data_IF_031790690916
#
_entry.id   IF_031790690916
#
_cell.length_a   1.000
_cell.length_b   1.000
_cell.length_c   1.000
_cell.angle_alpha   90.00
_cell.angle_beta   90.00
_cell.angle_gamma   90.00
#
_symmetry.space_group_name_H-M   'P 1'
#
loop_
_entity.id
_entity.type
_entity.pdbx_description
1 polymer ?
#
# COMPACT_ATOMS: atom_id res chain seq x y z
N UNK A 1 -21.00 -12.58 12.78
CA UNK A 1 -20.47 -12.96 10.98
C UNK A 1 -19.63 -14.16 11.19
N UNK A 2 -19.87 -15.29 10.43
CA UNK A 2 -19.12 -15.89 9.59
C UNK A 2 -17.94 -15.20 9.38
N UNK A 3 -17.19 -16.20 10.57
CA UNK A 3 -15.58 -15.60 10.37
C UNK A 3 -14.97 -15.54 9.38
N UNK A 4 -14.60 -14.50 8.31
CA UNK A 4 -14.59 -14.42 7.17
C UNK A 4 -12.64 -15.24 7.28
N UNK A 5 -12.86 -15.69 6.52
CA UNK A 5 -10.90 -16.12 6.00
C UNK A 5 -9.89 -15.20 6.03
N UNK A 6 -9.23 -15.19 6.64
CA UNK A 6 -8.36 -13.76 7.10
C UNK A 6 -7.71 -13.67 5.72
N UNK A 7 -7.90 -12.26 5.75
CA UNK A 7 -7.37 -11.85 4.46
C UNK A 7 -5.92 -11.94 4.29
N UNK A 8 -5.26 -12.05 3.00
CA UNK A 8 -3.82 -12.33 2.35
C UNK A 8 -3.69 -10.48 1.64
N UNK A 9 -2.88 -10.38 2.07
CA UNK A 9 -2.37 -8.95 1.70
C UNK A 9 -1.21 -9.15 1.37
N UNK A 10 -1.00 -8.04 -0.01
CA UNK A 10 1.03 -7.75 -0.66
C UNK A 10 0.75 -6.63 -0.32
N UNK A 11 2.03 -6.39 0.47
CA UNK A 11 2.67 -5.16 1.15
C UNK A 11 3.55 -4.61 0.16
N UNK A 12 3.87 -3.80 -0.80
CA UNK A 12 4.88 -3.21 -1.49
C UNK A 12 5.86 -2.12 -1.28
N UNK A 13 6.65 -1.64 -0.95
CA UNK A 13 7.14 -0.86 -0.42
C UNK A 13 8.50 -0.47 -1.29
N UNK A 14 8.43 1.00 -0.94
CA UNK A 14 9.86 1.56 -1.66
C UNK A 14 10.54 2.05 -0.32
N UNK A 15 11.80 1.71 -0.50
CA UNK A 15 12.56 1.80 0.73
C UNK A 15 13.72 3.22 0.28
N UNK A 16 13.70 3.68 -0.72
CA UNK A 16 14.60 5.27 -0.05
C UNK A 16 15.02 5.95 0.85
N UNK A 17 14.26 5.91 1.42
CA UNK A 17 14.28 6.69 3.41
C UNK A 17 13.97 4.95 4.47
N UNK A 18 15.13 4.51 4.83
CA UNK A 18 14.64 3.29 5.02
C UNK A 18 14.27 3.43 6.41
N UNK A 19 14.20 4.15 7.12
CA UNK A 19 13.83 4.82 8.25
C UNK A 19 12.42 5.33 8.43
N UNK A 20 12.26 6.40 7.92
CA UNK A 20 10.97 6.19 7.32
C UNK A 20 10.25 4.94 7.22
N UNK A 21 10.54 4.11 6.16
CA UNK A 21 9.78 3.19 5.45
C UNK A 21 10.13 1.61 6.53
N UNK A 22 10.89 1.97 7.67
CA UNK A 22 10.23 1.05 8.88
C UNK A 22 9.54 1.18 9.24
N UNK A 23 9.17 2.78 9.63
CA UNK A 23 7.83 3.42 10.65
C UNK A 23 6.75 2.98 9.69
N UNK A 24 6.45 3.23 8.42
CA UNK A 24 5.60 3.02 7.86
C UNK A 24 5.03 1.19 7.98
N UNK A 25 6.37 0.70 7.53
CA UNK A 25 5.74 -0.74 7.75
C UNK A 25 5.45 -0.91 8.83
N UNK A 26 5.64 -0.95 10.34
CA UNK A 26 5.23 -1.01 11.43
C UNK A 26 4.09 -0.92 11.65
N UNK A 27 3.72 0.60 11.01
CA UNK A 27 2.01 0.57 11.06
C UNK A 27 1.25 -0.15 10.51
N UNK A 28 1.51 -0.71 9.25
CA UNK A 28 0.64 -1.85 8.16
C UNK A 28 0.91 -2.66 8.62
N UNK A 29 2.08 -3.25 9.65
CA UNK A 29 1.87 -4.58 9.76
C UNK A 29 0.92 -4.98 11.05
N UNK A 30 1.40 -3.75 12.20
CA UNK A 30 0.49 -3.71 13.37
C UNK A 30 -0.85 -3.62 12.97
N UNK A 31 -1.95 -2.65 12.35
CA UNK A 31 -2.81 -3.11 11.52
C UNK A 31 -3.61 -4.37 11.11
N UNK A 32 -2.50 -4.85 10.51
CA UNK A 32 -2.85 -6.19 9.48
C UNK A 32 -2.90 -7.25 11.13
N UNK A 33 -1.89 -7.21 11.68
CA UNK A 33 -1.79 -8.20 12.39
C UNK A 33 -3.10 -7.95 13.63
N UNK A 34 -3.92 -6.99 13.84
CA UNK A 34 -4.98 -6.95 14.78
C UNK A 34 -6.20 -7.31 14.27
N UNK A 35 -6.09 -7.34 12.77
CA UNK A 35 -6.99 -7.97 12.04
C UNK A 35 -7.05 -9.04 11.66
N UNK A 36 -5.90 -9.64 12.11
CA UNK A 36 -6.12 -11.19 11.70
C UNK A 36 -5.60 -11.77 10.32
N UNK A 37 -5.18 -10.46 9.58
CA UNK A 37 -4.31 -10.62 8.38
C UNK A 37 -3.34 -11.66 8.14
N UNK A 38 -2.90 -12.12 7.02
CA UNK A 38 -2.06 -12.38 6.97
C UNK A 38 -1.00 -11.03 5.11
N UNK A 39 0.39 -11.56 5.58
CA UNK A 39 0.91 -10.37 4.17
C UNK A 39 1.94 -11.27 3.99
N UNK A 40 2.37 -10.91 2.55
CA UNK A 40 3.66 -10.60 2.17
C UNK A 40 4.39 -9.45 2.01
N UNK A 41 5.33 -8.93 2.04
CA UNK A 41 6.01 -7.91 1.70
C UNK A 41 7.19 -8.00 0.92
N UNK A 42 7.11 -6.90 -0.40
CA UNK A 42 8.28 -7.17 -1.28
C UNK A 42 8.49 -5.47 -1.43
N UNK A 43 9.64 -5.42 -1.71
CA UNK A 43 10.60 -4.07 -1.77
C UNK A 43 10.79 -3.87 -2.90
N UNK A 44 10.59 -2.36 -3.30
CA UNK A 44 11.10 -2.03 -4.69
C UNK A 44 11.93 -0.64 -4.11
N UNK A 45 12.62 -0.06 -5.58
CA UNK A 45 13.69 1.09 -5.39
C UNK A 45 12.83 1.84 -5.05
N UNK A 46 12.14 2.65 -5.27
CA UNK A 46 11.05 3.78 -5.40
C UNK A 46 9.38 3.74 -5.44
N UNK A 47 8.78 4.96 -5.33
CA UNK A 47 7.60 4.82 -5.28
C UNK A 47 7.00 4.58 -6.64
N UNK A 48 7.89 5.07 -8.19
CA UNK A 48 7.93 4.57 -9.50
C UNK A 48 7.18 2.78 -9.61
N UNK A 49 7.73 2.29 -9.00
CA UNK A 49 8.14 0.67 -8.98
C UNK A 49 6.86 -0.17 -8.43
N UNK A 50 6.55 0.70 -7.69
CA UNK A 50 5.06 0.17 -6.37
C UNK A 50 3.77 -0.16 -7.49
N UNK A 51 3.63 0.39 -8.87
CA UNK A 51 2.28 0.19 -9.76
C UNK A 51 2.82 -1.17 -10.29
N UNK A 52 4.08 -1.07 -10.88
CA UNK A 52 4.43 -2.57 -11.68
C UNK A 52 4.63 -3.25 -10.86
N UNK A 53 4.92 -3.55 -9.75
CA UNK A 53 5.29 -4.08 -9.06
C UNK A 53 3.71 -5.34 -8.68
N UNK A 54 2.76 -4.25 -8.60
CA UNK A 54 1.30 -5.03 -8.25
C UNK A 54 0.81 -5.17 -9.68
N UNK A 55 0.44 -4.83 -10.48
CA UNK A 55 0.53 -5.30 -11.57
C UNK A 55 1.46 -7.23 -12.32
N UNK A 56 2.56 -7.03 -11.55
CA UNK A 56 3.58 -8.13 -11.68
C UNK A 56 2.54 -9.31 -10.71
N UNK A 57 2.39 -8.93 -9.63
CA UNK A 57 1.99 -9.78 -8.62
C UNK A 57 0.29 -10.29 -9.19
N UNK A 58 -0.74 -9.29 -10.10
CA UNK A 58 -1.33 -10.04 -10.80
C UNK A 58 -1.59 -10.77 -11.72
N UNK A 59 -0.52 -10.70 -12.01
CA UNK A 59 -0.47 -11.53 -13.50
C UNK A 59 0.52 -12.81 -12.86
N UNK A 60 1.18 -12.67 -11.78
CA UNK A 60 1.81 -14.22 -11.14
C UNK A 60 0.57 -14.86 -10.80
N UNK A 61 -0.36 -14.23 -10.64
CA UNK A 61 -1.78 -14.61 -9.81
C UNK A 61 -2.93 -15.79 -11.14
N UNK A 62 -2.73 -15.06 -11.87
CA UNK A 62 -3.26 -15.31 -13.28
C UNK A 62 -2.65 -16.81 -13.69
N UNK A 63 -1.12 -16.84 -13.26
CA UNK A 63 -0.28 -18.00 -14.00
C UNK A 63 -0.05 -18.98 -12.50
N UNK A 64 -1.34 -18.98 -11.68
CA UNK A 64 -0.90 -19.87 -11.17
C UNK A 64 -0.43 -19.50 -9.72
N UNK A 65 0.58 -18.58 -9.63
CA UNK A 65 0.57 -17.85 -7.98
C UNK A 65 0.40 -17.41 -7.15
N UNK A 66 0.33 -17.21 -5.78
CA UNK A 66 -0.01 -16.40 -5.14
C UNK A 66 -1.02 -15.15 -5.25
N UNK A 67 -2.35 -15.38 -4.50
CA UNK A 67 -3.72 -14.27 -5.04
C UNK A 67 -3.84 -13.31 -3.73
N UNK A 68 -3.75 -12.55 -4.29
CA UNK A 68 -3.38 -11.77 -2.76
C UNK A 68 -5.32 -10.85 -2.43
N UNK A 69 -6.04 -10.76 -1.74
CA UNK A 69 -7.11 -9.99 -1.34
C UNK A 69 -6.95 -8.69 -1.42
N UNK A 70 -5.65 -8.01 -0.95
CA UNK A 70 -5.67 -6.72 -1.16
C UNK A 70 -4.28 -5.95 -1.48
N UNK A 71 -3.88 -4.96 -1.45
CA UNK A 71 -2.89 -4.40 -1.41
C UNK A 71 -2.61 -3.26 -0.64
N UNK A 72 -1.31 -3.26 -0.20
CA UNK A 72 -0.86 -2.05 0.19
C UNK A 72 0.62 -1.23 0.03
N UNK A 73 0.06 -0.01 -0.49
CA UNK A 73 1.75 0.46 -1.31
C UNK A 73 1.80 1.47 -0.19
N UNK A 74 3.50 1.58 0.33
CA UNK A 74 4.11 2.72 1.58
C UNK A 74 5.30 3.22 0.42
N UNK A 75 4.81 4.28 0.45
CA UNK A 75 6.57 4.93 0.34
C UNK A 75 6.39 6.11 0.46
N UNK A 76 7.46 7.10 0.96
CA UNK A 76 7.86 8.18 1.21
C UNK A 76 8.36 8.77 0.65
N UNK A 77 8.02 9.94 -0.39
CA UNK A 77 8.38 11.36 -1.14
C UNK A 77 8.39 12.49 -0.62
N UNK A 78 9.29 12.83 -0.73
CA UNK A 78 9.94 14.39 -0.12
C UNK A 78 10.13 15.38 -1.45
N UNK A 79 10.04 16.68 -1.02
CA UNK A 79 10.13 17.50 -2.30
C UNK A 79 11.64 17.81 -1.71
N UNK A 80 12.17 17.65 -3.15
CA UNK A 80 13.27 18.13 -3.34
C UNK A 80 13.65 19.33 -4.13
N UNK A 81 14.85 19.64 -4.70
CA UNK A 81 14.88 20.92 -5.50
C UNK A 81 14.44 21.00 -6.92
N UNK A 82 13.99 19.79 -7.40
CA UNK A 82 13.65 19.64 -8.70
C UNK A 82 12.40 18.78 -9.00
N UNK A 83 12.04 18.84 -10.38
CA UNK A 83 10.52 18.14 -10.64
C UNK A 83 10.09 16.97 -10.58
N UNK A 84 11.36 16.52 -10.18
CA UNK A 84 11.39 14.85 -9.91
C UNK A 84 10.00 14.50 -8.87
N UNK A 85 10.22 15.23 -8.13
CA UNK A 85 8.91 15.14 -7.02
C UNK A 85 7.88 14.80 -7.67
N UNK A 86 7.00 16.13 -8.20
CA UNK A 86 6.10 16.09 -8.49
C UNK A 86 5.53 15.20 -9.72
N UNK A 87 6.79 14.66 -10.45
CA UNK A 87 6.80 13.50 -11.47
C UNK A 87 6.12 12.09 -10.57
N UNK A 88 7.10 11.52 -9.60
CA UNK A 88 7.00 10.43 -8.61
C UNK A 88 5.79 10.38 -8.06
N UNK A 89 5.30 11.45 -7.37
CA UNK A 89 4.04 11.99 -6.89
C UNK A 89 2.84 11.70 -7.22
N UNK A 90 3.15 12.32 -8.84
CA UNK A 90 1.95 12.20 -9.51
C UNK A 90 1.91 11.17 -10.67
N UNK A 91 2.53 10.46 -11.02
CA UNK A 91 2.62 9.34 -11.45
C UNK A 91 2.53 8.18 -10.66
N UNK A 92 3.12 8.07 -9.84
CA UNK A 92 2.53 7.13 -8.62
C UNK A 92 1.12 6.54 -8.68
N UNK A 93 0.58 8.15 -8.11
CA UNK A 93 -0.90 7.91 -7.60
C UNK A 93 -1.77 7.48 -8.52
N UNK A 94 -1.62 8.26 -9.53
CA UNK A 94 -2.48 8.26 -11.27
C UNK A 94 -2.23 6.74 -11.46
N UNK A 95 -1.12 5.84 -11.66
CA UNK A 95 -0.84 4.61 -12.14
C UNK A 95 -1.88 3.48 -10.77
N UNK A 96 -1.42 4.08 -9.43
CA UNK A 96 -2.32 2.87 -8.81
C UNK A 96 -3.94 3.26 -8.80
N UNK A 97 -3.96 4.56 -9.17
CA UNK A 97 -6.05 4.91 -9.14
C UNK A 97 -6.35 3.88 -10.26
N UNK A 98 -5.54 3.87 -11.72
CA UNK A 98 -5.75 3.24 -12.87
C UNK A 98 -5.86 1.96 -12.31
N UNK A 99 -5.07 1.28 -12.12
CA UNK A 99 -4.98 -0.64 -11.50
C UNK A 99 -6.31 -0.59 -10.62
N UNK A 100 -6.06 0.30 -9.21
CA UNK A 100 -7.84 0.18 -8.69
C UNK A 100 -8.70 0.06 -8.99
N UNK A 101 -8.90 0.81 -10.16
CA UNK A 101 -10.61 1.02 -11.17
C UNK A 101 -10.89 0.00 -11.89
N UNK A 102 -9.65 -0.35 -12.55
CA UNK A 102 -9.64 -1.25 -13.72
C UNK A 102 -9.52 -2.87 -13.40
N UNK A 103 -8.83 -2.94 -12.11
CA UNK A 103 -8.89 -4.21 -11.56
C UNK A 103 -9.62 -4.68 -10.44
N UNK A 104 -10.51 -3.79 -10.00
CA UNK A 104 -11.28 -3.55 -8.73
C UNK A 104 -10.63 -4.18 -7.79
N UNK A 105 -9.64 -3.64 -7.37
CA UNK A 105 -8.63 -4.06 -6.84
C UNK A 105 -9.02 -3.33 -5.14
N UNK A 106 -8.59 -3.66 -3.89
CA UNK A 106 -8.39 -3.76 -2.85
C UNK A 106 -7.62 -2.68 -2.15
N UNK A 107 -7.26 -1.82 -2.53
CA UNK A 107 -5.69 -0.62 -2.25
C UNK A 107 -5.56 0.01 -1.23
N UNK A 108 -4.89 0.11 -0.39
CA UNK A 108 -4.71 0.85 0.47
C UNK A 108 -3.45 1.38 -0.10
N UNK A 109 -3.62 3.37 -0.43
CA UNK A 109 -2.53 3.90 -0.80
C UNK A 109 -1.56 4.59 0.24
N UNK A 110 -0.70 3.63 0.98
CA UNK A 110 0.06 4.84 1.98
C UNK A 110 1.28 5.72 1.43
N UNK A 111 1.53 5.78 0.16
CA UNK A 111 2.52 6.67 -0.47
C UNK A 111 2.59 8.07 0.13
N UNK A 112 3.16 8.76 0.70
CA UNK A 112 3.23 10.32 1.03
C UNK A 112 3.91 11.05 0.55
N UNK A 113 3.43 12.09 0.31
CA UNK A 113 4.37 13.12 -0.41
C UNK A 113 4.32 14.12 1.02
N UNK A 114 5.42 14.84 1.02
CA UNK A 114 5.60 15.66 2.08
C UNK A 114 6.39 16.71 1.68
N UNK A 115 6.78 18.06 2.43
CA UNK A 115 7.92 18.70 1.97
C UNK A 115 9.00 18.55 2.48
N UNK A 116 9.06 17.90 3.73
CA UNK A 116 10.03 17.83 4.32
C UNK A 116 10.32 16.87 5.54
N UNK A 117 11.16 16.47 5.86
CA UNK A 117 11.65 15.11 6.78
C UNK A 117 10.56 15.59 8.01
N UNK A 118 10.00 16.38 8.88
CA UNK A 118 9.37 16.77 10.31
C UNK A 118 8.16 16.62 9.46
N UNK A 119 7.40 16.76 8.19
CA UNK A 119 6.45 16.44 8.27
C UNK A 119 5.91 14.70 8.23
N UNK A 120 7.21 14.27 7.22
CA UNK A 120 7.44 12.78 7.26
C UNK A 120 7.62 12.08 8.44
N UNK A 121 7.84 12.49 9.40
CA UNK A 121 7.64 12.00 10.71
C UNK A 121 6.52 11.76 11.25
N UNK A 122 6.07 13.05 11.27
CA UNK A 122 4.70 13.14 11.86
C UNK A 122 3.66 12.21 11.46
N UNK A 123 3.68 12.00 10.35
CA UNK A 123 3.05 11.05 9.47
C UNK A 123 3.26 9.25 9.49
N UNK A 124 4.36 8.90 10.03
CA UNK A 124 5.01 7.22 9.79
C UNK A 124 4.38 6.91 11.20
N UNK A 125 5.21 8.00 11.83
CA UNK A 125 5.04 6.90 13.28
C UNK A 125 3.48 6.46 13.54
N UNK A 126 3.67 5.46 14.05
CA UNK A 126 2.17 4.39 14.44
C UNK A 126 1.68 5.08 15.73
N UNK A 127 2.75 6.14 16.26
CA UNK A 127 1.36 6.46 17.46
C UNK A 127 1.54 8.23 17.40
N UNK A 128 1.40 8.86 16.26
CA UNK A 128 1.12 9.86 15.44
C UNK A 128 0.28 9.90 14.35
N UNK A 129 0.82 10.10 13.23
CA UNK A 129 0.05 9.89 12.04
C UNK A 129 -0.43 8.01 11.45
N UNK A 130 0.46 7.93 11.62
CA UNK A 130 0.24 6.14 11.29
C UNK A 130 -0.32 6.21 9.84
N UNK A 131 0.22 6.72 9.19
CA UNK A 131 -0.63 6.77 7.92
C UNK A 131 -0.04 5.16 7.15
N UNK A 132 0.83 4.41 7.56
CA UNK A 132 1.07 3.07 7.44
C UNK A 132 -0.11 2.00 7.39
N UNK A 133 -0.78 2.41 9.00
CA UNK A 133 -1.80 1.95 9.42
C UNK A 133 -3.23 2.19 8.47
N UNK A 134 -2.97 3.28 8.62
CA UNK A 134 -4.23 3.89 7.71
C UNK A 134 -4.24 3.33 6.78
N UNK A 135 -3.34 2.96 5.62
CA UNK A 135 -3.31 2.63 4.11
C UNK A 135 -3.78 0.88 4.19
N UNK A 136 -3.51 0.28 5.49
CA UNK A 136 -3.32 -1.03 5.51
C UNK A 136 -5.20 -1.38 6.23
N UNK A 137 -5.41 -0.19 6.81
CA UNK A 137 -7.06 -0.31 7.06
C UNK A 137 -8.05 0.15 6.14
N UNK A 138 -7.32 0.93 5.17
CA UNK A 138 -8.41 1.23 3.51
C UNK A 138 -8.58 -0.34 3.22
N UNK A 139 -7.06 -0.81 3.06
CA UNK A 139 -7.57 -2.14 1.91
C UNK A 139 -8.46 -2.95 2.49
N UNK A 140 -8.18 -2.80 3.84
CA UNK A 140 -9.33 -4.23 4.71
C UNK A 140 -10.75 -3.57 4.32
N UNK A 141 -10.78 -2.25 4.62
CA UNK A 141 -12.05 -1.96 4.13
C UNK A 141 -12.83 -1.77 2.91
N UNK A 142 -12.03 -2.09 2.15
CA UNK A 142 -12.27 -2.12 0.59
C UNK A 142 -12.30 -3.38 0.15
N UNK A 143 -11.58 -4.28 0.77
CA UNK A 143 -11.72 -6.19 0.53
C UNK A 143 -13.21 -6.09 0.95
N UNK A 144 -13.85 -5.65 2.29
CA UNK A 144 -15.28 -6.05 3.11
C UNK A 144 -16.16 -5.45 1.91
N UNK A 145 -15.97 -4.25 1.51
CA UNK A 145 -16.98 -3.56 -0.37
C UNK A 145 -17.34 -4.35 -0.90
N UNK A 146 -15.63 -4.75 -1.46
CA UNK A 146 -16.07 -6.06 -2.65
C UNK A 146 -16.89 -7.09 -2.17
N UNK A 147 -17.14 -7.78 -0.77
CA UNK A 147 -17.75 -8.81 -0.63
C UNK A 147 -19.13 -8.23 -0.72
N UNK A 148 -19.70 -6.90 -0.23
CA UNK A 148 -20.77 -6.55 0.15
C UNK A 148 -21.14 -6.31 -1.38
N UNK A 149 -20.00 -5.94 -2.12
CA UNK A 149 -21.03 -5.74 -3.73
C UNK A 149 -20.57 -6.93 -4.13
N UNK A 150 -20.49 -8.04 -3.84
CA UNK A 150 -19.89 -8.73 -4.95
C UNK A 150 -19.73 -9.39 -6.29
N UNK A 151 -18.53 -8.47 -5.99
CA UNK A 151 -17.25 -8.04 -6.79
C UNK A 151 -16.13 -8.89 -6.75
N UNK A 152 -16.07 -10.19 -5.57
CA UNK A 152 -14.91 -10.93 -6.04
C UNK A 152 -14.96 -11.98 -6.56
N UNK A 153 -14.15 -12.66 -6.91
CA UNK A 153 -14.02 -13.44 -8.39
C UNK A 153 -14.44 -15.17 -8.12
#
# INVERSE_FOLDING_TARGET
MAKTESAHILIVEARFYDDMADALLDGAKHALDAAGATYDIVTVPGALEIPAAIAMALDGADEGGTEYDGFVALGMVIRGETYHFDIVANESARALMDLAVSESLALGNGILTVENDDQAWARVRRLEGDKGGFAARAALTMIELKKKLGAEK
#
